data_IF_750460387758
#
_entry.id   IF_750460387758
#
_cell.length_a   1.000
_cell.length_b   1.000
_cell.length_c   1.000
_cell.angle_alpha   90.00
_cell.angle_beta   90.00
_cell.angle_gamma   90.00
#
_symmetry.space_group_name_H-M   'P 1'
#
loop_
_entity.id
_entity.type
_entity.pdbx_description
1 polymer ?
#
# COMPACT_ATOMS: atom_id res chain seq x y z
N UNK A 1 -28.93 -14.56 4.16
CA UNK A 1 -28.23 -13.74 4.03
C UNK A 1 -29.05 -12.56 3.82
N UNK A 2 -28.53 -11.54 4.42
CA UNK A 2 -30.21 -10.29 4.04
C UNK A 2 -28.80 -9.52 3.16
N UNK A 3 -29.42 -8.58 2.09
CA UNK A 3 -28.71 -7.95 1.08
C UNK A 3 -28.76 -6.30 1.47
N UNK A 4 -27.31 -5.99 1.89
CA UNK A 4 -27.87 -4.60 2.30
C UNK A 4 -27.76 -3.93 0.78
N UNK A 5 -28.86 -3.24 0.51
CA UNK A 5 -29.09 -2.00 -0.10
C UNK A 5 -28.29 -0.89 0.12
N UNK A 6 -27.37 -0.41 -1.01
CA UNK A 6 -26.67 1.09 -1.04
C UNK A 6 -27.64 2.00 -1.35
N UNK A 7 -28.01 2.87 -0.89
CA UNK A 7 -28.76 4.35 -1.25
C UNK A 7 -27.97 5.04 -1.64
N UNK A 8 -26.16 4.71 -1.75
CA UNK A 8 -25.17 6.06 -2.38
C UNK A 8 -25.53 6.24 -3.62
N UNK A 9 -25.26 7.31 -4.63
CA UNK A 9 -25.09 8.02 -5.68
C UNK A 9 -23.79 8.10 -6.05
N UNK A 10 -23.04 7.11 -6.39
CA UNK A 10 -21.68 7.46 -7.01
C UNK A 10 -21.29 8.54 -8.01
N UNK A 11 -22.56 8.81 -8.57
CA UNK A 11 -22.62 10.01 -9.79
C UNK A 11 -22.60 11.10 -9.08
N UNK A 12 -23.21 11.45 -8.07
CA UNK A 12 -23.83 12.74 -7.10
C UNK A 12 -22.31 13.38 -6.79
N UNK A 13 -22.41 14.92 -6.74
CA UNK A 13 -21.24 16.01 -6.29
C UNK A 13 -20.52 15.19 -5.27
N UNK A 14 -21.77 15.19 -3.73
CA UNK A 14 -21.15 15.05 -3.15
C UNK A 14 -20.62 13.71 -2.72
N UNK A 15 -20.52 12.28 -3.23
CA UNK A 15 -19.88 11.53 -3.84
C UNK A 15 -18.45 11.81 -3.93
N UNK A 16 -18.35 12.36 -5.23
CA UNK A 16 -17.18 12.85 -5.99
C UNK A 16 -16.33 13.80 -5.28
N UNK A 17 -16.98 14.58 -4.22
CA UNK A 17 -15.76 15.28 -3.69
C UNK A 17 -15.67 15.32 -2.12
N UNK A 18 -16.18 13.86 -1.52
CA UNK A 18 -15.94 12.63 -0.35
C UNK A 18 -14.80 11.51 -0.92
N UNK A 19 -15.01 11.14 -2.04
CA UNK A 19 -13.95 10.31 -2.56
C UNK A 19 -12.39 11.16 -3.40
N UNK A 20 -12.27 12.18 -3.69
CA UNK A 20 -11.69 12.72 -3.67
C UNK A 20 -10.46 13.53 -2.71
N UNK A 21 -11.09 13.71 -1.61
CA UNK A 21 -10.54 14.06 -0.32
C UNK A 21 -10.51 13.01 0.46
N UNK A 22 -10.88 11.72 0.22
CA UNK A 22 -10.31 10.69 1.05
C UNK A 22 -9.44 9.93 0.07
N UNK A 23 -9.25 9.68 -1.10
CA UNK A 23 -8.72 9.47 -2.63
C UNK A 23 -6.52 10.44 -2.21
N UNK A 24 -6.94 11.61 -1.53
CA UNK A 24 -5.69 11.74 -0.99
C UNK A 24 -5.43 11.77 0.24
N UNK A 25 -5.73 11.11 0.83
CA UNK A 25 -5.33 10.56 2.38
C UNK A 25 -5.02 8.97 1.70
N UNK A 26 -5.42 8.38 1.06
CA UNK A 26 -5.32 7.01 1.07
C UNK A 26 -3.83 6.87 -0.03
N UNK A 27 -3.78 8.19 -1.35
CA UNK A 27 -2.45 8.18 -1.68
C UNK A 27 -1.31 8.88 -0.61
N UNK A 28 -1.17 9.72 0.18
CA UNK A 28 -0.30 10.04 1.05
C UNK A 28 0.23 8.42 2.02
N UNK A 29 -0.65 7.99 2.05
CA UNK A 29 -0.58 6.75 3.31
C UNK A 29 0.38 5.98 2.50
N UNK A 30 -0.25 5.60 1.20
CA UNK A 30 0.72 4.55 0.54
C UNK A 30 2.00 5.36 0.09
N UNK A 31 2.34 6.11 0.02
CA UNK A 31 3.51 7.24 0.01
C UNK A 31 3.88 6.92 1.22
N UNK A 32 3.74 7.14 2.31
CA UNK A 32 4.62 6.98 3.17
C UNK A 32 5.03 4.97 3.95
N UNK A 33 4.06 4.48 3.20
CA UNK A 33 4.37 2.86 3.44
C UNK A 33 5.63 2.78 2.19
N UNK A 34 5.63 3.19 0.60
CA UNK A 34 6.75 2.82 0.51
C UNK A 34 7.97 3.63 0.56
N UNK A 35 8.05 4.50 1.38
CA UNK A 35 9.16 5.34 2.26
C UNK A 35 9.89 4.45 3.00
N UNK A 36 8.88 3.56 3.83
CA UNK A 36 9.13 2.96 5.16
C UNK A 36 9.63 1.59 4.60
N UNK A 37 8.71 1.11 3.28
CA UNK A 37 9.42 0.03 2.59
C UNK A 37 10.85 -0.17 2.15
N UNK A 38 11.54 0.89 1.75
CA UNK A 38 12.94 0.82 1.54
C UNK A 38 13.97 0.65 2.37
N UNK A 39 13.30 0.50 4.20
CA UNK A 39 13.70 0.41 5.04
C UNK A 39 15.39 0.88 5.19
N UNK A 40 16.43 0.71 5.32
CA UNK A 40 17.20 0.80 5.57
C UNK A 40 18.32 2.27 4.60
N UNK A 41 17.76 2.24 3.70
CA UNK A 41 18.35 2.93 2.47
C UNK A 41 18.99 2.20 1.58
N UNK A 42 19.05 2.53 0.25
CA UNK A 42 20.15 1.95 -0.81
C UNK A 42 20.88 1.16 -0.67
N UNK A 43 21.98 2.03 0.31
CA UNK A 43 23.23 1.65 0.56
C UNK A 43 23.66 0.20 1.16
N UNK A 44 22.41 -0.34 2.02
CA UNK A 44 22.11 -1.08 3.60
C UNK A 44 21.54 -2.28 2.24
N UNK A 45 20.41 -2.25 1.54
CA UNK A 45 19.96 -2.81 0.83
C UNK A 45 20.86 -3.69 -0.22
N UNK A 46 22.04 -2.89 -1.01
CA UNK A 46 23.26 -2.96 -1.67
C UNK A 46 23.75 -4.21 -0.88
N UNK A 47 24.32 -3.64 0.61
CA UNK A 47 25.39 -4.50 1.16
C UNK A 47 24.77 -5.87 1.44
N UNK A 48 23.25 -5.65 1.91
CA UNK A 48 22.80 -7.10 2.14
C UNK A 48 22.48 -8.19 1.11
N UNK A 49 22.22 -7.61 -0.28
CA UNK A 49 22.06 -8.16 -1.28
C UNK A 49 23.51 -8.38 -2.13
N UNK A 50 24.63 -7.91 -2.03
CA UNK A 50 26.05 -8.04 -1.83
C UNK A 50 26.88 -9.46 -1.03
N UNK A 51 25.97 -9.62 -0.19
CA UNK A 51 25.77 -10.48 0.92
C UNK A 51 24.99 -11.90 0.81
N UNK A 52 24.56 -12.11 -0.69
CA UNK A 52 23.39 -13.09 -1.60
C UNK A 52 22.88 -13.23 -0.24
N UNK A 53 22.27 -12.22 0.57
CA UNK A 53 20.98 -12.37 1.43
C UNK A 53 19.63 -11.64 1.12
N UNK A 54 18.40 -12.15 1.27
CA UNK A 54 17.17 -11.61 0.79
C UNK A 54 16.99 -10.43 2.04
N UNK A 55 16.01 -9.62 1.50
CA UNK A 55 15.46 -8.72 2.72
C UNK A 55 14.49 -9.38 3.09
N UNK A 56 14.03 -8.37 4.21
CA UNK A 56 13.13 -8.78 5.10
C UNK A 56 11.71 -9.06 4.62
N UNK A 57 11.43 -7.91 3.50
CA UNK A 57 10.16 -8.19 3.01
C UNK A 57 10.35 -9.56 1.76
N UNK A 58 11.09 -9.43 1.02
CA UNK A 58 11.37 -10.69 0.15
C UNK A 58 11.24 -12.09 0.50
N UNK A 59 12.36 -12.22 1.74
CA UNK A 59 11.67 -13.31 2.18
C UNK A 59 10.23 -13.72 2.78
N UNK A 60 9.34 -12.63 3.26
CA UNK A 60 7.96 -12.72 3.45
C UNK A 60 7.25 -13.07 2.11
N UNK A 61 7.61 -11.93 1.00
CA UNK A 61 7.27 -12.77 -0.20
C UNK A 61 7.32 -14.12 -0.80
N UNK A 62 8.71 -14.45 -0.56
CA UNK A 62 8.46 -15.80 -0.30
C UNK A 62 8.26 -17.16 0.27
N UNK A 63 7.56 -16.53 1.53
CA UNK A 63 6.99 -17.91 2.71
C UNK A 63 5.99 -17.89 1.75
N UNK A 64 5.37 -16.76 1.62
CA UNK A 64 3.64 -16.99 1.11
C UNK A 64 3.16 -17.36 -0.12
N UNK A 65 2.27 -17.96 -0.13
CA UNK A 65 1.71 -19.14 -1.01
C UNK A 65 1.27 -18.05 -2.41
N UNK A 66 1.79 -19.00 -3.68
CA UNK A 66 1.19 -18.18 -4.34
C UNK A 66 -0.12 -18.33 -5.13
#
# INVERSE_FOLDING_TARGET
MDIIESEINTSSKEYKENFAHYEKFVKNLKEHIAVAAKGGGEEKIKLHKSRNKMLARERIEALLDP
#
